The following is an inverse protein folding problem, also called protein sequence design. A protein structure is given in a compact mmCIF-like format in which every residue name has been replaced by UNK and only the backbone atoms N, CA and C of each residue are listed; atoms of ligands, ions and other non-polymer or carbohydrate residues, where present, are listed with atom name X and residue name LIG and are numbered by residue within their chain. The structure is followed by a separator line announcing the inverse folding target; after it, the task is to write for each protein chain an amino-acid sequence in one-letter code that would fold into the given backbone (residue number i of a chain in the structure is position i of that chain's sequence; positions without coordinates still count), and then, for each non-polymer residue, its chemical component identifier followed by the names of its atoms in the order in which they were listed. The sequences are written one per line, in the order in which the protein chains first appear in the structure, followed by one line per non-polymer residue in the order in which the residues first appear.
data_IF_261185838100
#
_entry.id   IF_261185838100
#
_cell.length_a   1.000
_cell.length_b   1.000
_cell.length_c   1.000
_cell.angle_alpha   90.00
_cell.angle_beta   90.00
_cell.angle_gamma   90.00
#
_symmetry.space_group_name_H-M   'P 1'
#
loop_
_entity.id
_entity.type
_entity.pdbx_description
1 polymer ?
#
# COMPACT_ATOMS: atom_id res chain seq x y z
N UNK A 1 -11.94 4.16 -10.21
CA UNK A 1 -11.35 3.49 -8.82
C UNK A 1 -10.21 3.85 -9.66
N UNK A 2 -8.97 3.91 -9.16
CA UNK A 2 -7.36 3.40 -9.11
C UNK A 2 -6.83 3.54 -7.77
N UNK A 3 -6.31 2.33 -7.84
CA UNK A 3 -5.74 1.63 -6.56
C UNK A 3 -4.25 2.52 -6.46
N UNK A 4 -4.26 2.87 -5.50
CA UNK A 4 -2.71 3.90 -5.12
C UNK A 4 -1.93 3.00 -3.90
N UNK A 5 -1.04 2.66 -3.86
CA UNK A 5 -0.21 2.00 -3.57
C UNK A 5 1.38 2.82 -2.92
N UNK A 6 1.57 3.15 -1.83
CA UNK A 6 2.58 3.69 -1.58
C UNK A 6 3.73 3.31 -1.42
N UNK A 7 4.81 3.26 -1.72
CA UNK A 7 5.98 2.38 -1.54
C UNK A 7 7.09 3.15 -1.43
N UNK A 8 8.23 2.61 -0.89
CA UNK A 8 9.51 2.74 -0.56
C UNK A 8 10.56 2.11 -1.27
N UNK A 9 11.01 1.90 -2.53
CA UNK A 9 12.04 1.15 -2.69
C UNK A 9 13.42 1.62 -2.13
N UNK A 10 13.48 2.20 -1.91
CA UNK A 10 14.84 2.97 -0.78
C UNK A 10 14.44 2.72 0.61
N UNK A 11 14.49 1.60 1.03
CA UNK A 11 14.05 0.95 2.85
C UNK A 11 15.33 0.45 3.40
N UNK A 12 15.83 0.36 4.15
CA UNK A 12 16.78 -0.32 4.60
C UNK A 12 16.21 -1.75 5.62
N UNK A 13 14.79 -1.76 6.01
CA UNK A 13 14.16 -2.80 5.97
C UNK A 13 13.61 -3.83 5.43
N UNK A 14 14.14 -5.02 5.43
CA UNK A 14 13.94 -6.11 4.89
C UNK A 14 12.29 -6.44 4.57
N UNK A 15 12.18 -6.51 5.97
CA UNK A 15 10.10 -6.33 5.80
C UNK A 15 9.24 -5.96 5.47
N UNK A 16 10.00 -4.34 5.28
CA UNK A 16 8.92 -3.52 4.94
C UNK A 16 9.06 -4.17 3.23
N UNK A 17 10.27 -3.74 2.29
CA UNK A 17 10.61 -4.45 1.27
C UNK A 17 9.96 -5.43 0.74
N UNK A 18 9.48 -6.96 1.69
CA UNK A 18 9.03 -8.20 1.01
C UNK A 18 7.81 -7.88 1.39
N UNK A 19 6.87 -6.95 2.21
CA UNK A 19 5.59 -6.56 2.87
C UNK A 19 4.82 -6.08 1.56
N UNK A 20 5.58 -5.41 0.64
CA UNK A 20 5.18 -4.51 -0.40
C UNK A 20 5.63 -5.20 -1.57
N UNK A 21 6.40 -6.28 -1.37
CA UNK A 21 6.68 -6.96 -3.14
C UNK A 21 5.00 -8.35 -2.64
N UNK A 22 4.98 -8.29 -2.00
CA UNK A 22 3.70 -9.37 -1.61
C UNK A 22 2.63 -8.95 -2.13
N UNK A 23 2.16 -7.81 -1.38
CA UNK A 23 1.22 -7.10 -1.97
C UNK A 23 1.27 -6.64 -3.54
N UNK A 24 1.90 -6.01 -4.36
CA UNK A 24 2.37 -5.79 -5.48
C UNK A 24 1.73 -7.07 -6.09
N UNK A 25 2.97 -8.11 -5.98
CA UNK A 25 2.58 -9.40 -6.25
C UNK A 25 1.19 -9.86 -5.86
N UNK A 26 0.39 -10.11 -4.97
CA UNK A 26 -0.67 -10.53 -5.12
C UNK A 26 -1.80 -9.82 -6.04
N UNK A 27 -1.39 -8.31 -6.33
CA UNK A 27 -2.45 -7.54 -7.36
C UNK A 27 -2.21 -7.84 -8.69
N UNK A 28 -0.74 -8.49 -9.16
CA UNK A 28 -0.66 -9.03 -10.32
C UNK A 28 -1.08 -9.87 -10.83
N UNK A 29 -1.23 -10.59 -9.76
CA UNK A 29 -1.60 -11.92 -9.63
C UNK A 29 -3.25 -12.38 -9.83
N UNK A 30 -3.73 -11.24 -9.36
CA UNK A 30 -5.45 -10.67 -9.31
C UNK A 30 -5.98 -9.71 -10.40
N UNK A 31 -4.83 -9.70 -11.23
CA UNK A 31 -4.63 -8.36 -12.80
C UNK A 31 -5.31 -7.26 -12.27
N UNK A 32 -5.59 -7.00 -11.21
CA UNK A 32 -6.03 -5.42 -10.69
C UNK A 32 -5.09 -4.23 -11.04
N UNK A 33 -5.52 -3.11 -11.46
CA UNK A 33 -4.68 -2.30 -12.13
C UNK A 33 -4.50 -1.64 -10.67
N UNK A 34 -2.71 -0.89 -10.35
CA UNK A 34 -2.81 -0.11 -9.35
C UNK A 34 -2.13 0.43 -9.92
N UNK A 35 -1.58 1.99 -8.95
CA UNK A 35 -0.51 2.81 -9.38
C UNK A 35 0.38 2.68 -7.76
N UNK A 36 1.90 2.34 -8.03
CA UNK A 36 2.46 3.01 -7.09
C UNK A 36 3.09 4.28 -7.42
N UNK A 37 3.15 4.65 -5.72
CA UNK A 37 3.49 5.86 -5.35
C UNK A 37 5.03 5.91 -4.39
N UNK A 38 6.30 6.10 -5.04
CA UNK A 38 7.16 5.74 -4.40
C UNK A 38 7.63 7.32 -3.30
N UNK A 39 7.93 6.84 -2.06
CA UNK A 39 7.88 7.73 -1.15
C UNK A 39 9.42 8.12 -1.38
N UNK A 40 9.97 7.47 -1.83
CA UNK A 40 11.61 7.78 -1.46
C UNK A 40 11.95 8.63 -2.87
N UNK A 41 11.26 8.42 -3.74
CA UNK A 41 11.45 9.58 -5.27
C UNK A 41 11.53 10.77 -4.93
N UNK A 42 10.40 11.56 -3.93
CA UNK A 42 10.08 13.22 -3.91
C UNK A 42 9.54 13.30 -2.11
N UNK A 43 9.96 13.88 -1.39
CA UNK A 43 9.67 14.02 -0.38
C UNK A 43 8.01 14.96 -0.04
N UNK A 44 7.27 15.03 -0.68
CA UNK A 44 6.11 15.49 -0.71
C UNK A 44 5.40 14.27 -0.81
N UNK A 45 5.18 13.27 -1.50
CA UNK A 45 4.58 11.98 -1.60
C UNK A 45 4.52 11.37 0.34
N UNK A 46 5.94 11.40 0.56
CA UNK A 46 6.02 10.79 1.92
C UNK A 46 5.03 11.44 2.83
N UNK A 47 5.12 13.12 2.98
CA UNK A 47 4.21 14.03 3.74
C UNK A 47 2.58 13.70 3.72
N UNK A 48 2.40 13.76 2.36
CA UNK A 48 1.07 13.14 1.82
C UNK A 48 0.40 12.06 2.39
N UNK A 49 1.45 10.27 1.97
CA UNK A 49 1.36 9.38 2.81
C UNK A 49 0.42 9.37 4.36
N UNK A 50 1.41 10.22 5.12
CA UNK A 50 1.51 10.52 6.48
C UNK A 50 -0.08 11.01 7.09
N UNK A 51 -0.32 12.21 5.84
CA UNK A 51 -0.96 13.03 5.89
C UNK A 51 -2.14 12.37 6.16
N UNK A 52 -2.32 11.74 4.74
CA UNK A 52 -3.74 10.99 4.76
C UNK A 52 -3.84 9.76 5.51
N UNK A 53 -2.98 8.81 6.01
CA UNK A 53 -3.38 8.30 7.16
C UNK A 53 -2.91 8.55 8.47
N UNK A 54 -3.17 9.80 8.63
CA UNK A 54 -3.49 10.11 9.68
C UNK A 54 -2.08 10.36 10.86
N UNK A 55 -1.12 9.44 10.61
CA UNK A 55 0.23 9.03 11.17
C UNK A 55 1.60 9.58 10.62
N UNK A 56 2.24 10.34 11.58
CA UNK A 56 3.56 11.06 10.99
C UNK A 56 4.87 9.70 11.15
N UNK A 57 4.47 8.90 11.31
CA UNK A 57 5.25 7.68 11.53
C UNK A 57 4.48 6.57 10.81
N UNK A 58 3.39 6.53 10.06
CA UNK A 58 3.45 6.05 9.30
C UNK A 58 4.47 5.40 8.28
N UNK A 59 4.66 3.78 8.03
CA UNK A 59 5.78 3.40 7.51
C UNK A 59 4.74 2.74 5.95
N UNK A 60 5.58 2.96 4.57
CA UNK A 60 4.91 1.93 4.04
C UNK A 60 4.99 0.16 4.27
N UNK A 61 3.85 -0.49 3.56
CA UNK A 61 3.40 -0.36 2.30
C UNK A 61 2.01 0.10 3.18
N UNK A 62 1.20 1.15 2.29
CA UNK A 62 0.23 2.04 2.58
C UNK A 62 -0.63 1.77 1.45
N UNK A 63 -2.02 1.40 1.63
CA UNK A 63 -2.89 1.35 0.25
C UNK A 63 -4.29 2.50 0.58
N UNK A 64 -4.26 2.62 -0.64
CA UNK A 64 -5.41 3.41 -0.49
C UNK A 64 -6.36 3.15 -2.35
N UNK A 65 -7.68 3.42 -2.29
CA UNK A 65 -8.35 3.05 -3.34
C UNK A 65 -8.75 4.41 -3.34
N UNK A 66 -8.69 5.16 -4.56
CA UNK A 66 -9.06 6.45 -4.73
C UNK A 66 -8.83 7.61 -4.03
N UNK A 67 -9.19 7.88 -3.39
CA UNK A 67 -9.01 8.93 -1.93
C UNK A 67 -9.63 8.54 -0.77
N UNK A 68 -9.58 7.25 -1.03
CA UNK A 68 -10.01 6.74 0.63
C UNK A 68 -8.90 5.84 0.74
N UNK A 69 -8.45 5.32 2.11
CA UNK A 69 -7.41 4.46 2.81
C UNK A 69 -8.44 3.33 3.00
N UNK A 70 -7.37 2.28 2.48
CA UNK A 70 -8.24 0.98 2.81
C UNK A 70 -6.98 0.77 4.13
N UNK A 71 -6.42 0.82 3.90
CA UNK A 71 -4.85 0.31 5.28
C UNK A 71 -3.84 -0.17 5.10
N UNK A 72 -3.26 -0.51 5.95
CA UNK A 72 -1.42 -1.27 5.91
C UNK A 72 -1.37 -2.63 5.58
N UNK A 73 -0.47 -3.07 5.45
CA UNK A 73 -0.13 -4.58 5.26
C UNK A 73 -1.26 -5.54 6.38
N UNK A 74 -1.01 -5.31 7.50
CA UNK A 74 -1.83 -6.32 8.40
C UNK A 74 -2.91 -6.50 7.71
N UNK A 75 -3.50 -5.04 7.58
CA UNK A 75 -5.16 -5.39 7.49
C UNK A 75 -5.29 -6.23 6.09
N UNK A 76 -4.33 -5.89 4.96
CA UNK A 76 -4.17 -6.65 4.13
C UNK A 76 -3.86 -7.80 3.73
N UNK A 77 -3.21 -8.36 4.98
CA UNK A 77 -2.80 -9.89 5.06
C UNK A 77 -3.91 -10.73 5.44
N UNK A 78 -4.58 -10.18 6.92
CA UNK A 78 -5.94 -10.39 7.19
C UNK A 78 -6.71 -10.82 6.15
N UNK A 79 -7.29 -9.86 5.15
CA UNK A 79 -8.17 -9.73 4.06
C UNK A 79 -7.93 -10.82 3.16
N UNK A 80 -6.48 -11.13 3.02
CA UNK A 80 -5.51 -12.27 1.98
C UNK A 80 -6.21 -13.52 3.04
N UNK A 81 -6.33 -13.72 4.18
CA UNK A 81 -6.04 -14.54 4.57
C UNK A 81 -7.60 -15.28 4.85
N UNK A 82 -8.81 -13.67 5.22
CA UNK A 82 -10.03 -14.06 5.10
C UNK A 82 -10.73 -14.62 3.54
N UNK A 83 -10.17 -14.58 2.18
CA UNK A 83 -9.97 -14.39 1.25
C UNK A 83 -11.31 -13.01 0.76
N UNK A 84 -11.12 -11.94 1.50
CA UNK A 84 -11.88 -10.43 1.00
C UNK A 84 -10.69 -9.70 0.71
N UNK A 85 -9.97 -9.74 0.35
CA UNK A 85 -8.36 -8.68 -0.59
C UNK A 85 -9.56 -7.89 -1.52
N UNK A 86 -10.30 -8.49 -1.88
CA UNK A 86 -10.86 -7.55 -3.14
C UNK A 86 -11.88 -6.74 -2.16
N UNK A 87 -12.43 -6.87 -1.22
CA UNK A 87 -12.85 -6.16 -0.40
C UNK A 87 -12.38 -5.41 0.26
N UNK A 88 -11.14 -5.10 0.81
CA UNK A 88 -9.91 -4.53 1.21
C UNK A 88 -9.96 -3.43 0.34
N UNK A 89 -9.32 -3.72 -0.95
CA UNK A 89 -9.24 -2.75 -1.96
C UNK A 89 -9.75 -1.83 -2.45
N UNK A 90 -11.42 -2.38 -1.82
CA UNK A 90 -12.57 -1.59 -2.55
C UNK A 90 -13.29 -1.84 -3.51
N UNK A 91 -12.92 -3.31 -4.25
CA UNK A 91 -13.43 -3.15 -5.14
C UNK A 91 -14.05 -4.24 -5.74
#
# INVERSE_FOLDING_TARGET
MALTIYISSVSGSRELKQQQSEILQFLDAKKIQYKTKDITQDPSIKDEMRKLVGNPSAMPPQVFSGDTYCGDYSMFFEAVEDGKAEAFFKL
#
